data_IF_266579862117
#
_entry.id   IF_266579862117
#
_cell.length_a   1.000
_cell.length_b   1.000
_cell.length_c   1.000
_cell.angle_alpha   90.00
_cell.angle_beta   90.00
_cell.angle_gamma   90.00
#
_symmetry.space_group_name_H-M   'P 1'
#
loop_
_entity.id
_entity.type
_entity.pdbx_description
1 polymer ?
#
# COMPACT_ATOMS: atom_id res chain seq x y z
N UNK A 1 5.82 1.79 -22.57
CA UNK A 1 6.94 2.91 -21.63
C UNK A 1 7.78 1.71 -21.20
N UNK A 2 8.83 2.84 -20.82
CA UNK A 2 9.97 2.46 -20.62
C UNK A 2 10.02 2.23 -18.93
N UNK A 3 10.15 1.03 -17.96
CA UNK A 3 10.26 1.18 -16.74
C UNK A 3 11.85 0.45 -16.69
N UNK A 4 12.03 1.36 -14.92
CA UNK A 4 13.66 1.28 -14.76
C UNK A 4 13.73 0.50 -13.82
N UNK A 5 15.06 0.22 -13.11
CA UNK A 5 15.16 -0.57 -11.71
C UNK A 5 16.71 -0.49 -11.26
N UNK A 6 16.95 -0.16 -10.02
CA UNK A 6 18.02 -0.22 -9.52
C UNK A 6 18.07 -1.30 -8.59
N UNK A 7 19.40 -2.20 -8.49
CA UNK A 7 20.06 -3.11 -7.73
C UNK A 7 21.32 -2.69 -7.05
N UNK A 8 21.71 -2.59 -5.81
CA UNK A 8 23.05 -2.23 -5.05
C UNK A 8 24.06 -1.67 -5.98
N UNK A 9 23.60 -0.40 -6.51
CA UNK A 9 24.33 0.37 -6.96
C UNK A 9 24.02 0.15 -8.90
N UNK A 10 23.76 -0.48 -9.13
CA UNK A 10 23.20 -0.99 -10.40
C UNK A 10 22.11 -0.02 -10.87
N UNK A 11 22.18 0.91 -12.40
CA UNK A 11 20.55 1.18 -12.08
C UNK A 11 20.63 1.29 -13.84
N UNK A 12 19.55 0.91 -14.87
CA UNK A 12 19.10 0.72 -16.01
C UNK A 12 17.66 0.14 -16.08
N UNK A 13 17.90 -0.34 -17.56
CA UNK A 13 16.30 -0.43 -17.86
C UNK A 13 15.89 -1.82 -16.97
N UNK A 14 14.75 -1.95 -16.68
CA UNK A 14 14.46 -3.30 -15.99
C UNK A 14 14.73 -4.07 -16.02
N UNK A 15 14.46 -4.37 -17.61
CA UNK A 15 14.85 -5.92 -18.00
C UNK A 15 16.69 -6.09 -17.97
N UNK A 16 17.15 -5.18 -18.32
CA UNK A 16 18.72 -5.13 -17.85
C UNK A 16 19.01 -5.60 -16.35
N UNK A 17 18.47 -5.44 -15.31
CA UNK A 17 18.88 -5.23 -14.45
C UNK A 17 18.78 -6.92 -13.44
N UNK A 18 19.78 -7.63 -13.24
CA UNK A 18 20.16 -9.41 -12.84
C UNK A 18 20.11 -8.77 -11.23
N UNK A 19 18.85 -9.94 -10.20
CA UNK A 19 18.96 -10.41 -9.19
C UNK A 19 19.72 -11.64 -8.91
N UNK A 20 20.27 -12.13 -8.19
CA UNK A 20 21.18 -13.10 -7.75
C UNK A 20 20.13 -14.18 -7.24
N UNK A 21 20.33 -15.17 -8.24
CA UNK A 21 19.11 -16.17 -7.52
C UNK A 21 19.31 -16.76 -6.20
N UNK A 22 20.18 -16.53 -5.53
CA UNK A 22 20.50 -16.75 -3.99
C UNK A 22 20.27 -15.82 -3.33
N UNK A 23 19.49 -14.99 -3.34
CA UNK A 23 19.01 -13.71 -3.27
C UNK A 23 17.63 -14.08 -2.19
N UNK A 24 17.42 -13.86 -0.48
CA UNK A 24 16.73 -14.95 0.17
C UNK A 24 14.60 -13.88 0.14
N UNK A 25 14.87 -12.88 -0.81
CA UNK A 25 13.64 -12.49 -1.03
C UNK A 25 12.92 -13.56 -2.04
N UNK A 26 13.36 -14.26 -2.78
CA UNK A 26 13.63 -15.73 -3.61
C UNK A 26 12.78 -16.75 -3.02
N UNK A 27 13.98 -17.53 -2.31
CA UNK A 27 13.25 -18.31 -2.07
C UNK A 27 12.55 -18.18 -0.07
N UNK A 28 12.86 -17.04 0.19
CA UNK A 28 11.89 -17.21 1.47
C UNK A 28 11.00 -16.10 1.91
N UNK A 29 11.05 -15.10 1.05
CA UNK A 29 10.32 -13.61 1.12
C UNK A 29 11.02 -13.23 2.25
N UNK A 30 12.11 -13.45 2.30
CA UNK A 30 12.94 -12.75 3.41
C UNK A 30 13.59 -11.20 3.17
N UNK A 31 12.14 -10.44 3.06
CA UNK A 31 12.51 -8.96 2.38
C UNK A 31 11.16 -7.74 2.94
N UNK A 32 11.34 -6.46 3.30
CA UNK A 32 10.24 -5.68 3.45
C UNK A 32 10.28 -4.96 2.34
N UNK A 33 9.20 -4.07 2.21
CA UNK A 33 9.37 -3.14 0.85
C UNK A 33 8.10 -1.41 1.10
N UNK A 34 8.29 -1.26 0.69
CA UNK A 34 7.38 0.42 0.59
C UNK A 34 6.84 0.73 -0.54
N UNK A 35 6.22 1.17 -0.86
CA UNK A 35 5.18 1.60 -2.53
C UNK A 35 4.94 3.47 -2.28
N UNK A 36 5.45 4.22 -3.02
CA UNK A 36 5.31 5.89 -3.02
C UNK A 36 4.72 6.03 -4.91
N UNK A 37 4.36 7.00 -4.79
CA UNK A 37 3.92 7.81 -5.94
C UNK A 37 5.16 8.94 -6.13
N UNK A 38 5.83 9.33 -6.98
CA UNK A 38 6.69 10.24 -7.23
C UNK A 38 6.36 11.06 -8.49
N UNK A 39 6.57 12.13 -8.32
CA UNK A 39 6.81 13.08 -9.46
C UNK A 39 7.77 13.79 -9.69
N UNK A 40 8.73 13.70 -10.75
CA UNK A 40 10.17 14.27 -11.31
C UNK A 40 11.16 13.56 -9.75
N UNK A 41 11.80 14.77 -9.02
CA UNK A 41 12.75 14.84 -8.05
C UNK A 41 11.70 14.28 -7.02
N UNK A 42 10.39 14.01 -6.38
CA UNK A 42 9.50 14.28 -5.15
C UNK A 42 8.96 12.78 -5.32
N UNK A 43 9.10 12.68 -3.89
CA UNK A 43 8.40 11.21 -3.72
C UNK A 43 6.81 11.99 -2.90
N UNK A 44 5.50 11.43 -2.77
CA UNK A 44 4.63 11.68 -2.34
C UNK A 44 4.33 11.24 -0.71
N UNK A 45 4.25 11.52 -0.26
CA UNK A 45 4.36 11.31 1.65
C UNK A 45 5.89 10.44 1.99
N UNK A 46 6.97 11.13 1.09
CA UNK A 46 8.19 10.39 1.58
C UNK A 46 8.69 10.04 2.91
N UNK A 47 8.36 11.14 3.45
CA UNK A 47 9.13 11.37 4.61
C UNK A 47 8.35 9.51 5.86
N UNK A 48 6.59 9.45 5.92
CA UNK A 48 6.15 8.82 6.09
C UNK A 48 6.45 6.98 5.48
N UNK A 49 6.64 6.98 4.26
CA UNK A 49 6.85 5.68 3.65
C UNK A 49 8.53 5.03 4.11
N UNK A 50 9.56 6.13 4.22
CA UNK A 50 10.76 5.28 4.44
C UNK A 50 10.74 5.31 5.91
N UNK A 51 10.26 6.33 6.79
CA UNK A 51 9.77 5.60 8.38
C UNK A 51 9.33 4.42 8.49
N UNK A 52 7.99 3.93 7.82
CA UNK A 52 7.87 2.54 7.81
C UNK A 52 8.69 1.99 7.16
N UNK A 53 9.34 2.04 6.16
CA UNK A 53 10.49 0.69 5.64
C UNK A 53 11.38 0.43 6.02
N UNK A 54 12.26 1.70 7.13
CA UNK A 54 13.32 1.45 7.73
C UNK A 54 12.59 0.71 9.20
N UNK A 55 11.75 0.48 9.53
CA UNK A 55 10.95 0.66 11.02
C UNK A 55 10.94 -0.36 10.75
N UNK A 56 9.96 -1.66 9.45
CA UNK A 56 9.93 -2.42 8.84
C UNK A 56 11.39 -3.48 9.50
N UNK A 57 12.04 -3.24 7.95
CA UNK A 57 13.29 -3.44 8.21
C UNK A 57 14.05 -3.64 9.73
N UNK A 58 13.99 -2.94 10.61
CA UNK A 58 14.49 -3.63 12.07
C UNK A 58 13.71 -4.10 12.53
N UNK A 59 12.42 -4.18 12.35
CA UNK A 59 11.59 -5.32 12.99
C UNK A 59 11.80 -6.68 12.78
N UNK A 60 11.86 -7.14 11.45
CA UNK A 60 12.50 -8.02 10.90
C UNK A 60 13.96 -8.81 11.08
N UNK A 61 14.87 -7.66 12.00
CA UNK A 61 16.34 -7.67 11.68
C UNK A 61 17.56 -7.87 10.81
N UNK A 62 16.44 -7.40 9.59
CA UNK A 62 17.22 -6.95 8.54
C UNK A 62 18.21 -5.82 8.81
N UNK A 63 19.77 -6.49 8.72
CA UNK A 63 21.03 -5.67 9.03
C UNK A 63 21.34 -4.32 7.71
N UNK A 64 21.21 -3.30 8.07
CA UNK A 64 21.17 -1.99 6.98
C UNK A 64 21.78 -0.64 7.86
N UNK A 65 22.87 -0.31 6.90
CA UNK A 65 23.21 1.20 6.88
C UNK A 65 22.61 2.47 6.66
N UNK A 66 21.81 2.69 6.21
CA UNK A 66 20.89 3.52 5.42
C UNK A 66 20.16 4.66 6.69
N UNK A 67 20.64 5.85 6.59
CA UNK A 67 20.12 6.51 7.16
C UNK A 67 18.91 7.08 6.18
N UNK A 68 17.61 7.97 7.16
CA UNK A 68 16.45 8.28 6.57
C UNK A 68 17.15 9.38 5.48
N UNK A 69 17.75 10.51 5.34
CA UNK A 69 17.98 10.99 4.69
C UNK A 69 18.78 10.72 3.50
N UNK A 70 19.83 9.84 3.84
CA UNK A 70 20.74 8.93 2.79
C UNK A 70 19.76 8.31 1.70
N UNK A 71 18.33 7.60 2.44
CA UNK A 71 17.95 6.67 1.68
C UNK A 71 16.99 7.42 0.67
N UNK A 72 16.54 8.71 1.28
CA UNK A 72 15.93 10.17 0.59
C UNK A 72 16.25 10.31 -1.15
N UNK A 73 17.70 10.35 -0.60
CA UNK A 73 18.53 11.26 -1.20
C UNK A 73 18.73 10.10 -2.92
N UNK A 74 18.84 9.31 -2.38
CA UNK A 74 19.21 7.90 -3.18
C UNK A 74 18.13 7.85 -4.18
N UNK A 75 16.88 7.35 -3.67
CA UNK A 75 15.57 7.39 -4.18
C UNK A 75 15.40 8.24 -4.98
N UNK A 76 15.37 9.83 -4.46
CA UNK A 76 15.11 10.67 -5.58
C UNK A 76 16.15 10.98 -6.92
N UNK A 77 17.70 10.61 -6.61
CA UNK A 77 18.47 10.40 -7.44
C UNK A 77 18.36 9.63 -8.74
N UNK A 78 17.99 8.31 -8.38
CA UNK A 78 17.21 7.43 -8.95
C UNK A 78 15.78 7.63 -9.93
N UNK A 79 15.13 8.41 -9.35
CA UNK A 79 13.72 8.76 -9.81
C UNK A 79 14.28 10.01 -10.76
N UNK A 80 15.37 10.96 -10.82
CA UNK A 80 15.74 11.95 -11.50
C UNK A 80 16.80 11.20 -12.47
N UNK A 81 17.23 9.83 -12.82
CA UNK A 81 17.53 9.34 -13.71
C UNK A 81 16.74 8.56 -14.48
N UNK A 82 15.38 8.47 -13.65
CA UNK A 82 14.40 7.50 -14.79
C UNK A 82 14.13 8.81 -15.81
N UNK A 83 13.86 10.32 -15.53
CA UNK A 83 13.18 10.90 -16.33
C UNK A 83 12.10 10.80 -16.25
N UNK A 84 11.12 10.39 -15.50
CA UNK A 84 9.73 10.19 -16.12
C UNK A 84 9.34 11.04 -15.00
N UNK A 85 7.86 11.35 -15.72
CA UNK A 85 7.43 12.99 -15.08
C UNK A 85 6.56 12.37 -13.61
N UNK A 86 5.93 11.33 -13.94
CA UNK A 86 5.04 10.63 -12.78
C UNK A 86 4.83 8.75 -12.59
N UNK A 87 5.59 8.50 -11.60
CA UNK A 87 6.03 6.77 -11.37
C UNK A 87 5.05 6.39 -10.21
N UNK A 88 5.30 5.34 -10.06
CA UNK A 88 5.18 4.17 -9.46
C UNK A 88 6.20 3.89 -8.51
N UNK A 89 7.04 4.04 -7.14
CA UNK A 89 7.82 3.77 -6.60
C UNK A 89 7.80 2.78 -6.09
N UNK A 90 8.52 1.38 -6.61
CA UNK A 90 8.40 0.72 -4.76
C UNK A 90 10.19 0.63 -4.64
N UNK A 91 10.12 0.27 -3.59
CA UNK A 91 11.66 0.12 -3.08
C UNK A 91 11.60 -1.32 -1.74
N UNK A 92 12.89 -2.41 -1.94
CA UNK A 92 12.52 -3.50 -0.82
C UNK A 92 14.01 -3.82 -0.65
N UNK A 93 14.16 -3.99 0.75
CA UNK A 93 15.27 -4.46 1.08
C UNK A 93 14.77 -5.57 1.55
N UNK A 94 15.83 -6.90 0.60
CA UNK A 94 15.72 -8.51 1.42
C UNK A 94 17.10 -8.57 2.10
N UNK A 95 16.88 -9.12 2.66
CA UNK A 95 18.24 -9.99 3.60
C UNK A 95 19.52 -10.49 2.65
N UNK A 96 20.23 -10.36 2.55
CA UNK A 96 21.26 -10.41 1.60
C UNK A 96 21.35 -11.84 1.36
N UNK A 97 21.94 -11.90 0.00
CA UNK A 97 22.10 -13.28 -0.64
C UNK A 97 23.41 -14.35 0.48
N UNK A 98 22.88 -15.60 0.70
CA UNK A 98 23.79 -16.56 1.00
C UNK A 98 23.13 -17.68 0.72
N UNK A 99 24.20 -19.07 1.21
CA UNK A 99 23.38 -20.52 0.75
C UNK A 99 22.20 -20.32 1.15
N UNK A 100 20.80 -21.24 0.60
CA UNK A 100 19.48 -21.53 1.15
C UNK A 100 19.56 -22.27 2.46
N UNK A 101 19.55 -21.53 3.62
CA UNK A 101 19.69 -22.05 4.73
C UNK A 101 18.41 -21.20 5.59
N UNK A 102 18.06 -21.76 6.35
CA UNK A 102 16.36 -20.95 6.86
C UNK A 102 17.36 -19.64 7.82
N UNK A 103 19.13 -19.96 8.61
CA UNK A 103 19.10 -18.60 9.58
C UNK A 103 19.86 -17.86 8.72
N UNK A 104 19.76 -16.61 8.99
CA UNK A 104 20.41 -15.59 8.25
C UNK A 104 20.56 -14.33 8.60
N UNK A 105 21.06 -14.92 10.53
CA UNK A 105 21.94 -14.35 11.09
C UNK A 105 23.11 -12.78 10.96
N UNK A 106 23.83 -13.06 9.79
CA UNK A 106 24.98 -12.56 9.20
C UNK A 106 24.88 -11.41 8.11
N UNK A 107 24.03 -11.73 7.49
CA UNK A 107 23.70 -11.25 6.09
C UNK A 107 23.67 -9.97 6.48
N UNK A 108 24.25 -9.13 5.36
CA UNK A 108 23.85 -7.53 5.15
C UNK A 108 22.85 -7.82 4.21
N UNK A 109 21.96 -6.33 3.77
CA UNK A 109 20.69 -6.00 2.90
C UNK A 109 21.51 -5.89 1.38
N UNK A 110 20.70 -5.98 0.40
CA UNK A 110 20.38 -5.92 -0.96
C UNK A 110 18.96 -4.73 -0.54
N UNK A 111 18.93 -3.96 -1.55
CA UNK A 111 18.25 -2.80 -2.25
C UNK A 111 17.61 -3.01 -3.64
N UNK A 112 16.49 -3.38 -3.78
CA UNK A 112 16.16 -3.14 -5.17
C UNK A 112 15.43 -1.92 -4.97
N UNK A 113 15.39 -1.06 -6.25
CA UNK A 113 14.19 0.14 -6.50
C UNK A 113 13.55 -0.08 -7.81
N UNK A 114 12.43 0.29 -8.39
CA UNK A 114 11.46 -0.08 -9.62
C UNK A 114 10.76 1.12 -9.39
N UNK A 115 11.19 1.61 -11.15
CA UNK A 115 10.25 2.77 -11.09
C UNK A 115 9.03 2.39 -12.59
N UNK A 116 7.91 2.70 -12.52
CA UNK A 116 7.25 2.26 -13.79
C UNK A 116 6.03 3.29 -13.94
N UNK A 117 5.85 4.11 -14.87
CA UNK A 117 5.49 5.11 -15.20
C UNK A 117 3.67 4.82 -14.47
N UNK A 118 2.81 5.89 -14.38
CA UNK A 118 1.52 5.56 -13.48
C UNK A 118 0.47 7.20 -14.04
N UNK A 119 -0.29 6.97 -14.24
CA UNK A 119 -1.14 7.96 -14.62
C UNK A 119 -2.49 7.55 -13.24
N UNK A 120 -2.74 8.67 -11.76
CA UNK A 120 -3.46 8.72 -11.13
C UNK A 120 -4.77 9.67 -11.82
N UNK A 121 -5.85 8.56 -11.60
CA UNK A 121 -7.21 9.21 -11.83
C UNK A 121 -7.66 10.49 -11.29
N UNK A 122 -8.32 11.55 -11.37
CA UNK A 122 -8.79 12.33 -10.81
C UNK A 122 -10.41 11.91 -10.48
N UNK A 123 -11.10 11.31 -10.92
CA UNK A 123 -12.60 10.97 -11.00
C UNK A 123 -12.85 9.41 -11.22
N UNK A 124 -11.57 8.82 -10.46
CA UNK A 124 -11.96 7.06 -11.17
C UNK A 124 -13.60 6.44 -10.51
N UNK A 125 -14.52 5.62 -11.52
CA UNK A 125 -15.57 4.96 -10.89
C UNK A 125 -14.99 4.38 -9.57
N UNK A 126 -16.28 4.18 -9.05
CA UNK A 126 -16.52 3.38 -7.93
C UNK A 126 -16.18 1.97 -8.10
N UNK A 127 -15.12 1.37 -6.65
CA UNK A 127 -14.57 -0.01 -7.09
C UNK A 127 -15.93 -1.01 -6.43
N UNK A 128 -15.89 -2.21 -7.55
CA UNK A 128 -16.29 -3.84 -6.86
C UNK A 128 -15.37 -4.71 -6.04
N UNK A 129 -15.74 -4.48 -5.12
CA UNK A 129 -15.40 -5.97 -4.25
C UNK A 129 -16.10 -6.69 -4.54
N UNK A 130 -15.12 -8.43 -3.86
CA UNK A 130 -15.20 -9.61 -3.07
C UNK A 130 -15.60 -9.50 -1.92
N UNK A 131 -15.54 -10.33 -0.61
CA UNK A 131 -15.39 -10.91 0.68
C UNK A 131 -14.59 -12.14 0.42
N UNK A 132 -13.69 -12.28 1.19
CA UNK A 132 -13.03 -13.34 1.54
C UNK A 132 -12.58 -14.05 3.12
N UNK A 133 -12.25 -14.79 3.51
CA UNK A 133 -11.40 -15.28 4.75
C UNK A 133 -10.27 -15.21 4.64
N UNK A 134 -9.89 -14.66 5.72
CA UNK A 134 -8.65 -13.60 5.98
C UNK A 134 -7.45 -15.01 6.47
N UNK A 135 -7.15 -15.66 5.42
CA UNK A 135 -6.06 -16.56 5.76
C UNK A 135 -4.30 -16.14 5.91
N UNK A 136 -4.52 -15.09 6.02
CA UNK A 136 -2.97 -14.52 6.34
C UNK A 136 -2.18 -14.59 7.47
N UNK A 137 -1.18 -14.69 8.00
CA UNK A 137 -0.25 -14.67 8.86
C UNK A 137 -0.82 -13.71 9.78
N UNK A 138 -0.19 -13.44 11.68
CA UNK A 138 -0.18 -12.57 12.41
C UNK A 138 0.70 -11.63 11.99
N UNK A 139 1.33 -11.14 10.81
CA UNK A 139 2.51 -9.81 10.01
C UNK A 139 2.04 -9.14 9.52
N UNK A 140 0.45 -8.80 9.39
CA UNK A 140 -0.24 -7.82 8.57
C UNK A 140 0.39 -6.43 8.43
N UNK A 141 1.07 -6.07 9.57
CA UNK A 141 0.99 -4.66 10.34
C UNK A 141 2.44 -4.54 10.10
N UNK A 142 3.34 -5.74 9.37
CA UNK A 142 4.81 -5.14 8.69
C UNK A 142 4.68 -5.94 7.29
N UNK A 143 5.47 -4.69 6.32
CA UNK A 143 4.63 -4.23 4.81
C UNK A 143 6.46 -5.73 4.76
N UNK A 144 5.96 -6.67 4.54
CA UNK A 144 6.52 -8.06 3.84
C UNK A 144 6.62 -8.36 2.46
N UNK A 145 7.09 -8.95 1.29
CA UNK A 145 7.13 -9.52 0.38
C UNK A 145 6.10 -11.04 0.13
N UNK A 146 5.69 -11.66 1.42
CA UNK A 146 5.01 -12.26 1.57
C UNK A 146 3.41 -12.38 1.17
N UNK A 147 3.25 -12.34 0.39
CA UNK A 147 2.02 -11.63 -0.06
C UNK A 147 0.99 -12.97 -0.86
N UNK A 148 1.35 -14.29 -0.95
CA UNK A 148 1.15 -15.00 -1.29
C UNK A 148 -0.84 -15.05 -1.42
N UNK A 149 -1.44 -15.28 -0.07
CA UNK A 149 -2.86 -15.08 -0.03
C UNK A 149 -3.51 -13.97 -0.26
N UNK A 150 -2.82 -12.85 -0.59
CA UNK A 150 -3.72 -11.51 -1.25
C UNK A 150 -3.49 -11.80 -2.72
N UNK A 151 -2.26 -11.75 -3.35
CA UNK A 151 -1.96 -12.48 -4.93
C UNK A 151 -3.15 -13.59 -5.11
N UNK A 152 -3.37 -14.60 -4.23
CA UNK A 152 -4.43 -15.17 -5.30
C UNK A 152 -5.80 -14.47 -4.83
N UNK A 153 -6.56 -14.42 -3.96
CA UNK A 153 -7.60 -13.02 -3.52
C UNK A 153 -7.75 -12.36 -4.56
N UNK A 154 -6.67 -11.28 -5.04
CA UNK A 154 -6.52 -10.44 -5.98
C UNK A 154 -7.10 -11.00 -7.48
N UNK A 155 -6.60 -11.97 -8.03
CA UNK A 155 -6.53 -12.89 -9.10
C UNK A 155 -8.07 -13.38 -8.88
N UNK A 156 -8.71 -13.94 -7.53
CA UNK A 156 -10.29 -14.49 -7.66
C UNK A 156 -11.09 -13.34 -8.10
N UNK A 157 -11.26 -12.11 -7.57
CA UNK A 157 -11.26 -10.67 -7.92
C UNK A 157 -11.37 -10.41 -8.99
N UNK A 158 -10.45 -10.56 -9.76
CA UNK A 158 -9.84 -10.12 -11.26
C UNK A 158 -10.96 -11.36 -11.90
N UNK A 159 -10.75 -12.10 -11.70
CA UNK A 159 -11.94 -13.09 -12.54
C UNK A 159 -13.29 -12.97 -12.39
N UNK A 160 -13.53 -12.56 -11.38
CA UNK A 160 -15.03 -12.50 -11.17
C UNK A 160 -15.21 -10.30 -11.46
N UNK A 161 -14.25 -10.13 -12.38
CA UNK A 161 -14.64 -8.61 -12.61
C UNK A 161 -15.09 -7.94 -11.58
N UNK A 162 -14.43 -7.83 -10.79
CA UNK A 162 -13.90 -6.96 -9.09
C UNK A 162 -12.60 -6.21 -9.45
N UNK A 163 -12.20 -5.55 -8.42
CA UNK A 163 -10.80 -4.27 -8.23
C UNK A 163 -10.46 -5.16 -7.38
N UNK A 164 -11.29 -5.50 -6.39
CA UNK A 164 -10.14 -6.28 -5.24
C UNK A 164 -10.89 -6.65 -4.08
N UNK A 165 -10.19 -7.65 -3.43
CA UNK A 165 -11.25 -8.80 -2.31
C UNK A 165 -10.55 -8.22 -0.88
N UNK A 166 -11.89 -7.89 0.16
CA UNK A 166 -12.10 -7.51 1.55
C UNK A 166 -11.59 -8.77 2.31
N UNK A 167 -10.62 -8.67 2.96
CA UNK A 167 -10.44 -9.82 3.96
C UNK A 167 -11.63 -9.93 5.24
N UNK A 168 -11.81 -10.97 6.03
CA UNK A 168 -12.76 -11.35 6.87
C UNK A 168 -12.51 -12.05 7.41
N UNK A 169 -12.18 -11.96 8.67
CA UNK A 169 -11.34 -12.96 10.04
C UNK A 169 -12.43 -13.01 11.40
N UNK A 170 -13.13 -14.26 10.72
CA UNK A 170 -13.77 -14.59 12.06
C UNK A 170 -15.21 -13.82 12.50
N UNK A 171 -16.13 -13.27 10.68
CA UNK A 171 -16.95 -11.90 10.95
C UNK A 171 -16.40 -10.83 11.08
N UNK A 172 -15.21 -10.29 11.14
CA UNK A 172 -14.60 -8.90 11.61
C UNK A 172 -13.59 -8.59 10.42
N UNK A 173 -14.02 -7.28 9.45
CA UNK A 173 -13.15 -7.10 8.47
C UNK A 173 -11.80 -6.32 9.18
N UNK A 174 -10.96 -6.71 8.49
CA UNK A 174 -9.77 -6.33 8.51
C UNK A 174 -9.31 -5.38 7.69
N UNK A 175 -8.70 -5.29 6.11
CA UNK A 175 -8.03 -4.86 5.13
C UNK A 175 -8.73 -5.52 3.88
N UNK A 176 -8.32 -4.68 2.83
CA UNK A 176 -8.29 -5.32 1.24
C UNK A 176 -6.84 -5.62 0.83
N UNK A 177 -7.08 -6.53 -0.05
CA UNK A 177 -5.97 -7.47 -0.61
C UNK A 177 -4.47 -6.76 -0.85
N UNK A 178 -4.73 -5.44 -0.90
CA UNK A 178 -3.52 -4.30 -0.96
C UNK A 178 -4.09 -2.80 -0.88
N UNK A 179 -5.09 -2.79 -0.03
CA UNK A 179 -5.57 -1.30 0.15
C UNK A 179 -6.19 -1.32 1.70
N UNK A 180 -6.32 -0.71 2.54
CA UNK A 180 -7.32 -0.28 3.66
C UNK A 180 -8.67 -0.21 3.38
N UNK A 181 -9.43 -0.36 4.50
CA UNK A 181 -10.95 -0.15 3.99
C UNK A 181 -11.79 0.27 5.47
N UNK A 182 -12.41 1.59 5.02
CA UNK A 182 -13.13 2.15 6.19
C UNK A 182 -14.68 2.34 6.04
N UNK A 183 -15.59 2.28 6.66
CA UNK A 183 -16.84 2.39 6.42
C UNK A 183 -17.61 4.18 7.22
N UNK A 184 -18.05 4.74 6.64
CA UNK A 184 -18.61 5.89 6.49
C UNK A 184 -20.49 5.47 7.18
N UNK A 185 -20.85 5.16 8.59
CA UNK A 185 -22.02 5.31 9.35
C UNK A 185 -22.35 6.60 10.45
N UNK A 186 -23.73 6.92 9.73
CA UNK A 186 -24.34 7.89 10.73
C UNK A 186 -23.14 9.14 11.03
N UNK A 187 -22.87 10.02 9.82
CA UNK A 187 -21.56 10.84 9.67
C UNK A 187 -20.00 10.41 10.61
N UNK A 188 -20.05 9.36 10.75
CA UNK A 188 -18.42 8.58 11.44
C UNK A 188 -17.95 7.93 10.23
N UNK A 189 -16.82 8.47 10.67
CA UNK A 189 -15.62 6.85 9.86
C UNK A 189 -15.33 5.90 10.84
N UNK A 190 -15.20 4.82 10.74
CA UNK A 190 -15.04 2.85 11.24
C UNK A 190 -13.80 2.79 10.28
N UNK A 191 -12.80 2.27 11.29
CA UNK A 191 -11.63 1.74 10.29
C UNK A 191 -11.63 0.58 11.51
N UNK A 192 -10.60 -0.07 10.94
CA UNK A 192 -9.90 -1.53 12.25
C UNK A 192 -8.79 -0.80 12.39
N UNK A 193 -8.28 -1.26 14.03
CA UNK A 193 -7.22 -0.26 14.57
C UNK A 193 -6.10 -0.90 14.59
N UNK A 194 -5.15 0.21 14.43
CA UNK A 194 -3.94 -0.49 14.48
C UNK A 194 -3.71 -1.55 15.24
N UNK A 195 -3.34 -2.96 14.05
CA UNK A 195 -3.03 -3.80 14.69
C UNK A 195 -2.06 -4.99 14.00
N UNK A 196 -1.72 -6.17 14.43
CA UNK A 196 -1.00 -7.62 13.50
C UNK A 196 -2.09 -7.82 12.45
N UNK A 197 -3.30 -7.53 12.42
CA UNK A 197 -4.07 -7.77 10.97
C UNK A 197 -4.18 -7.02 10.24
N UNK A 198 -3.56 -6.00 9.88
CA UNK A 198 -3.88 -4.91 9.23
C UNK A 198 -2.65 -4.05 9.15
N UNK A 199 -2.10 -3.60 7.72
CA UNK A 199 -0.97 -2.97 7.09
C UNK A 199 -1.64 -1.50 7.65
N UNK A 200 -0.41 -0.61 8.66
CA UNK A 200 -1.20 0.73 8.94
C UNK A 200 -0.82 1.89 7.64
N UNK A 201 -1.99 1.73 7.00
CA UNK A 201 -1.55 2.54 5.78
C UNK A 201 -0.98 3.57 5.94
N UNK A 202 -0.83 4.56 4.94
CA UNK A 202 0.03 5.78 4.98
C UNK A 202 -1.50 6.98 4.04
N UNK A 203 -1.99 6.32 3.08
CA UNK A 203 -3.24 6.84 2.87
C UNK A 203 -4.04 7.40 3.65
N UNK A 204 -4.33 5.71 4.65
CA UNK A 204 -5.29 5.67 5.40
C UNK A 204 -5.29 6.38 6.75
N UNK A 205 -4.13 6.84 7.48
CA UNK A 205 -3.32 7.65 7.97
C UNK A 205 -3.64 9.49 7.67
N UNK A 206 -3.72 9.55 6.46
CA UNK A 206 -3.99 11.13 6.19
C UNK A 206 -5.82 11.16 5.55
N UNK A 207 -6.40 10.17 5.09
CA UNK A 207 -7.62 10.23 5.56
C UNK A 207 -8.64 10.37 6.22
N UNK A 208 -7.58 9.77 7.82
CA UNK A 208 -8.50 9.74 9.05
C UNK A 208 -8.02 11.47 9.50
N UNK A 209 -6.55 11.87 9.59
CA UNK A 209 -6.57 13.05 9.76
C UNK A 209 -6.88 14.38 8.69
N UNK A 210 -7.50 14.10 7.35
CA UNK A 210 -8.29 15.07 6.88
C UNK A 210 -10.27 14.99 7.27
N UNK A 211 -10.86 14.12 8.03
CA UNK A 211 -11.83 13.95 8.34
C UNK A 211 -11.78 14.48 9.80
N UNK A 212 -10.47 14.40 10.32
CA UNK A 212 -10.56 14.94 12.27
C UNK A 212 -10.37 16.84 11.94
N UNK A 213 -9.93 17.07 10.95
CA UNK A 213 -9.70 18.35 10.49
C UNK A 213 -11.11 19.12 9.61
N UNK A 214 -12.25 18.24 9.53
CA UNK A 214 -13.27 18.34 8.75
C UNK A 214 -14.58 18.48 10.03
N UNK A 215 -14.10 17.81 10.88
CA UNK A 215 -14.97 17.63 12.04
C UNK A 215 -15.62 16.27 12.36
N UNK A 216 -15.31 15.27 11.28
CA UNK A 216 -15.22 14.04 11.33
C UNK A 216 -15.04 13.09 12.24
N UNK A 217 -15.99 12.54 13.09
CA UNK A 217 -15.57 11.73 14.21
C UNK A 217 -15.10 10.31 13.77
N UNK A 218 -13.81 10.29 13.91
CA UNK A 218 -13.05 8.87 13.46
C UNK A 218 -12.85 7.86 14.82
N UNK A 219 -13.33 6.73 14.86
CA UNK A 219 -13.33 5.33 15.19
C UNK A 219 -12.35 4.50 14.44
N UNK A 220 -11.51 4.03 15.52
CA UNK A 220 -10.64 2.99 14.66
C UNK A 220 -11.22 2.26 16.06
N UNK A 221 -12.20 1.08 15.22
CA UNK A 221 -12.59 -0.06 16.36
C UNK A 221 -12.98 -1.17 15.32
N UNK A 222 -12.95 -2.46 15.64
CA UNK A 222 -13.06 -3.58 14.52
C UNK A 222 -14.96 -3.11 14.02
N UNK A 223 -14.85 -3.99 12.47
CA UNK A 223 -16.44 -3.54 12.47
C UNK A 223 -16.53 -5.36 12.24
N UNK A 224 -17.94 -5.33 11.60
CA UNK A 224 -18.42 -6.40 11.18
C UNK A 224 -18.66 -6.70 9.81
N UNK A 225 -18.68 -7.86 8.98
CA UNK A 225 -19.27 -8.12 7.35
C UNK A 225 -20.77 -7.20 7.77
N UNK A 226 -21.58 -7.25 8.27
CA UNK A 226 -22.40 -6.95 8.22
C UNK A 226 -22.58 -5.54 8.20
N UNK A 227 -22.31 -5.19 9.36
CA UNK A 227 -21.95 -3.39 9.72
C UNK A 227 -21.47 -2.75 7.98
N UNK A 228 -20.10 -3.83 7.43
CA UNK A 228 -19.37 -3.42 6.15
C UNK A 228 -20.82 -3.08 4.96
N UNK A 229 -21.88 -4.35 4.95
CA UNK A 229 -22.83 -4.30 3.94
C UNK A 229 -24.30 -3.30 4.13
N UNK A 230 -23.57 -2.75 5.30
CA UNK A 230 -25.33 -1.95 5.64
C UNK A 230 -24.40 -0.81 6.04
N UNK A 231 -23.28 -0.16 5.64
CA UNK A 231 -22.67 1.25 5.90
C UNK A 231 -23.24 2.18 4.76
N UNK A 232 -22.91 3.65 5.44
CA UNK A 232 -23.96 4.10 4.22
C UNK A 232 -23.02 4.81 3.39
N UNK A 233 -21.32 4.59 3.65
CA UNK A 233 -20.36 4.38 2.35
C UNK A 233 -19.51 3.70 2.92
N UNK A 234 -18.59 3.24 1.59
CA UNK A 234 -17.19 3.13 1.94
C UNK A 234 -16.49 3.14 1.14
N UNK A 235 -15.01 3.20 1.99
CA UNK A 235 -13.65 4.17 1.57
C UNK A 235 -12.32 2.79 1.56
N UNK A 236 -12.29 3.41 0.70
CA UNK A 236 -10.90 2.01 0.11
C UNK A 236 -9.19 3.29 -0.13
N UNK A 237 -8.44 2.93 0.39
CA UNK A 237 -7.25 3.87 0.61
C UNK A 237 -6.36 2.86 0.24
N UNK A 238 -5.41 3.61 -0.63
CA UNK A 238 -3.95 3.27 -0.75
C UNK A 238 -2.93 4.38 -1.28
N UNK A 239 -1.49 3.55 -1.78
CA UNK A 239 -0.96 4.59 -2.54
C UNK A 239 -1.44 5.34 -3.78
N UNK A 240 -1.74 3.99 -4.11
CA UNK A 240 -2.42 4.45 -5.85
C UNK A 240 -3.93 4.76 -6.11
N UNK A 241 -4.51 4.51 -4.97
CA UNK A 241 -6.08 4.53 -5.35
C UNK A 241 -6.12 6.02 -4.21
N UNK A 242 -5.27 6.48 -4.07
CA UNK A 242 -5.32 7.30 -2.80
C UNK A 242 -6.52 7.58 -1.59
N UNK A 243 -8.18 7.60 -2.32
CA UNK A 243 -9.27 7.13 -1.64
C UNK A 243 -10.40 7.02 -2.98
N UNK A 244 -10.92 5.86 -2.63
CA UNK A 244 -12.45 5.62 -3.73
C UNK A 244 -13.52 5.35 -2.88
N UNK A 245 -14.18 5.42 -3.55
CA UNK A 245 -15.75 4.74 -3.24
C UNK A 245 -15.78 3.20 -3.31
N UNK A 246 -16.10 2.40 -2.93
CA UNK A 246 -16.96 1.48 -3.43
C UNK A 246 -18.34 1.42 -3.14
N UNK A 247 -19.14 0.31 -4.22
CA UNK A 247 -20.31 0.38 -4.43
C UNK A 247 -20.94 -1.28 -4.50
N UNK A 248 -20.11 -1.69 -5.01
CA UNK A 248 -20.88 -3.53 -4.98
C UNK A 248 -19.85 -4.03 -4.02
N UNK A 249 -20.26 -5.03 -3.13
CA UNK A 249 -19.77 -6.14 -2.76
C UNK A 249 -20.71 -7.63 -2.36
N UNK A 250 -19.85 -8.31 -3.43
CA UNK A 250 -20.22 -9.92 -2.99
C UNK A 250 -21.39 -9.97 -4.50
N UNK A 251 -21.62 -8.96 -5.69
CA UNK A 251 -22.14 -8.21 -6.34
C UNK A 251 -23.71 -7.74 -6.32
N UNK A 252 -23.66 -7.21 -4.77
CA UNK A 252 -24.90 -6.37 -3.85
C UNK A 252 -24.28 -4.84 -4.47
N UNK A 253 -25.00 -4.31 -4.03
CA UNK A 253 -25.34 -2.85 -4.15
C UNK A 253 -24.80 -2.35 -3.09
N UNK A 254 -23.84 -1.52 -2.20
CA UNK A 254 -24.13 -1.14 -0.82
C UNK A 254 -23.53 0.45 -1.19
N UNK A 255 -23.39 1.16 0.20
CA UNK A 255 -23.21 2.29 0.44
C UNK A 255 -24.47 3.40 -0.53
N UNK A 256 -23.88 4.71 -1.15
CA UNK A 256 -25.13 5.49 -1.46
C UNK A 256 -26.10 6.33 -0.88
N UNK A 257 -25.69 6.43 0.81
CA UNK A 257 -26.34 7.03 1.58
C UNK A 257 -25.76 8.67 1.88
N UNK A 258 -24.41 8.56 1.79
CA UNK A 258 -23.94 9.87 1.80
C UNK A 258 -23.05 10.31 1.23
N UNK A 259 -23.59 10.08 -0.49
CA UNK A 259 -22.79 10.52 -1.54
C UNK A 259 -21.57 11.82 -1.35
N UNK A 260 -22.76 12.64 -1.32
CA UNK A 260 -21.69 14.22 -1.21
C UNK A 260 -20.06 14.09 0.08
N UNK A 261 -20.48 13.51 0.86
CA UNK A 261 -19.31 13.49 2.11
C UNK A 261 -18.21 12.27 1.99
N UNK A 262 -18.58 11.20 0.99
CA UNK A 262 -17.41 10.33 0.45
C UNK A 262 -16.86 10.79 -0.86
N UNK A 263 -17.53 11.59 -1.67
CA UNK A 263 -16.95 12.27 -2.67
C UNK A 263 -16.08 13.39 -2.03
N UNK A 264 -16.52 14.60 -0.97
CA UNK A 264 -15.53 15.29 -0.47
C UNK A 264 -14.33 14.11 0.30
N UNK A 265 -14.15 13.60 0.65
CA UNK A 265 -13.20 13.01 1.24
C UNK A 265 -12.34 12.45 0.02
N UNK A 266 -12.72 12.28 -0.84
CA UNK A 266 -12.03 11.19 -2.11
C UNK A 266 -11.96 12.67 -2.71
N UNK A 267 -12.00 14.09 -2.59
CA UNK A 267 -11.88 14.92 -3.28
C UNK A 267 -10.23 15.43 -2.32
N UNK A 268 -10.63 15.85 -1.13
CA UNK A 268 -9.56 16.45 -0.54
C UNK A 268 -7.97 15.20 -0.37
N UNK A 269 -8.58 13.70 -0.89
CA UNK A 269 -7.16 12.86 -1.16
C UNK A 269 -6.22 12.93 -2.54
N UNK A 270 -7.10 13.46 -3.31
CA UNK A 270 -6.65 13.63 -4.75
C UNK A 270 -6.36 15.30 -4.90
N UNK A 271 -6.50 16.07 -4.32
CA UNK A 271 -6.09 17.74 -3.77
C UNK A 271 -4.65 17.74 -3.72
N UNK A 272 -4.42 16.93 -2.41
CA UNK A 272 -3.63 16.70 -2.00
C UNK A 272 -2.39 15.96 -2.54
N UNK A 273 -2.86 15.03 -3.41
CA UNK A 273 -1.90 14.64 -4.44
C UNK A 273 -1.69 15.82 -5.77
N UNK A 274 -2.44 16.24 -5.90
CA UNK A 274 -2.38 17.20 -7.58
C UNK A 274 -1.43 18.36 -6.96
N UNK A 275 -1.81 18.73 -5.84
CA UNK A 275 -0.70 19.90 -5.22
C UNK A 275 0.66 19.33 -4.95
N UNK A 276 0.89 18.45 -4.54
CA UNK A 276 1.77 17.47 -4.88
C UNK A 276 2.79 17.92 -6.11
N UNK A 277 1.73 17.11 -7.23
CA UNK A 277 2.33 17.69 -8.45
C UNK A 277 2.47 18.97 -9.07
N UNK A 278 2.40 19.58 -8.99
CA UNK A 278 1.95 20.95 -9.39
C UNK A 278 3.51 21.99 -8.61
N UNK A 279 3.67 21.62 -7.46
CA UNK A 279 4.96 22.05 -6.80
C UNK A 279 6.15 21.61 -7.25
#
# INVERSE_FOLDING_TARGET
MNSYAYYNGQFGKREDILIPLSDRSIFFGDAVYDAAIGSYDRIHWESEHIDRFLLNANRLGIKHTFKKNELSSLLREIAVKSMLDCYFLYFQLSRKTLCRVHSGLDASSSLLVTLDPIKIEESPSPLKLITAEDLRYSYCDIKTVNLLPAVLLATEAEAKGCDEAVFVKNGIVTECTKSNISILNRGRIITHPKSNRILPGIAREHLLDKCRKIGIKVLERPFTKEELLTADEILVTSTTKLCRRAHTIDGKTVGGKEPALAEELCNLMYEDFANFCIK
#
